data_IF_296221834380
#
_entry.id   IF_296221834380
#
_cell.length_a   1.000
_cell.length_b   1.000
_cell.length_c   1.000
_cell.angle_alpha   90.00
_cell.angle_beta   90.00
_cell.angle_gamma   90.00
#
_symmetry.space_group_name_H-M   'P 1'
#
loop_
_entity.id
_entity.type
_entity.pdbx_description
1 polymer ?
#
# COMPACT_ATOMS: atom_id res chain seq x y z
N UNK A 1 6.85 -1.35 -21.23
CA UNK A 1 6.56 -0.29 -20.85
C UNK A 1 6.67 -0.95 -18.99
N UNK A 2 7.63 0.04 -18.51
CA UNK A 2 7.88 -0.33 -16.88
C UNK A 2 6.29 0.13 -16.13
N UNK A 3 5.90 -0.63 -15.02
CA UNK A 3 4.13 -0.27 -14.41
C UNK A 3 4.92 0.97 -12.89
N UNK A 4 5.73 0.80 -13.13
CA UNK A 4 7.03 1.83 -12.04
C UNK A 4 7.56 2.69 -12.92
N UNK A 5 7.32 4.40 -12.63
CA UNK A 5 8.50 5.18 -12.96
C UNK A 5 9.33 5.09 -12.07
N UNK A 6 9.26 5.41 -11.14
CA UNK A 6 9.88 6.13 -9.40
C UNK A 6 9.59 4.64 -8.42
N UNK A 7 10.70 5.12 -7.70
CA UNK A 7 10.45 4.30 -6.49
C UNK A 7 11.35 4.76 -5.44
N UNK A 8 10.71 4.84 -4.10
CA UNK A 8 11.70 5.46 -2.90
C UNK A 8 11.02 4.40 -1.93
N UNK A 9 12.72 4.70 -0.65
CA UNK A 9 13.03 3.83 0.31
C UNK A 9 13.27 4.96 1.32
N UNK A 10 12.15 5.23 2.34
CA UNK A 10 12.05 5.78 3.39
C UNK A 10 11.39 4.70 4.99
N UNK A 11 12.33 5.96 6.15
CA UNK A 11 12.04 5.24 6.99
C UNK A 11 10.77 5.90 7.71
N UNK A 12 9.84 4.41 8.76
CA UNK A 12 8.62 5.39 9.51
C UNK A 12 8.81 5.70 10.39
N UNK A 13 9.99 6.20 11.25
CA UNK A 13 10.54 6.44 12.29
C UNK A 13 12.22 6.96 12.14
N UNK A 14 12.51 7.92 12.89
CA UNK A 14 13.47 8.21 12.83
C UNK A 14 14.85 7.56 13.57
N UNK A 15 14.02 5.96 14.23
CA UNK A 15 15.45 5.61 15.28
C UNK A 15 15.77 4.50 14.18
N UNK A 16 15.03 4.06 13.19
CA UNK A 16 15.30 2.75 12.42
C UNK A 16 16.70 2.91 11.84
N UNK A 17 17.49 2.09 11.39
CA UNK A 17 18.88 2.33 11.08
C UNK A 17 18.74 2.21 9.29
N UNK A 18 17.73 1.57 8.89
CA UNK A 18 17.69 1.54 7.23
C UNK A 18 16.10 1.37 7.10
N UNK A 19 16.05 2.18 5.89
CA UNK A 19 14.08 2.02 5.46
C UNK A 19 13.34 0.83 5.77
N UNK A 20 11.99 0.81 5.60
CA UNK A 20 11.09 -0.12 6.75
C UNK A 20 9.69 -0.02 5.38
N UNK A 21 10.14 1.02 4.61
CA UNK A 21 8.57 1.28 3.57
C UNK A 21 9.58 1.73 1.73
N UNK A 22 8.52 1.15 1.13
CA UNK A 22 8.96 1.22 -0.05
C UNK A 22 7.78 2.12 -0.72
N UNK A 23 8.12 3.06 -1.67
CA UNK A 23 6.88 3.44 -2.84
C UNK A 23 7.30 3.17 -4.05
N UNK A 24 6.41 2.81 -4.60
CA UNK A 24 5.90 2.85 -6.24
C UNK A 24 5.09 3.53 -6.82
N UNK A 25 5.51 4.51 -8.03
CA UNK A 25 5.10 5.54 -8.36
C UNK A 25 4.75 5.20 -9.54
N UNK A 26 3.79 5.44 -10.08
CA UNK A 26 2.74 4.28 -11.21
C UNK A 26 2.26 5.32 -11.85
N UNK A 27 2.24 5.67 -13.33
CA UNK A 27 1.39 7.22 -13.93
C UNK A 27 0.08 6.63 -14.50
N UNK A 28 -0.52 6.01 -13.52
CA UNK A 28 -2.19 5.49 -14.18
C UNK A 28 -2.64 4.62 -12.53
N UNK A 29 -3.89 4.47 -12.52
CA UNK A 29 -4.95 3.95 -11.19
C UNK A 29 -5.36 3.08 -12.13
N UNK A 30 -5.89 2.11 -11.01
CA UNK A 30 -7.17 1.24 -11.28
C UNK A 30 -7.66 0.41 -9.71
N UNK A 31 -8.57 0.20 -10.34
CA UNK A 31 -9.21 -0.37 -8.51
C UNK A 31 -9.08 -1.64 -8.82
N UNK A 32 -8.80 -2.62 -9.72
CA UNK A 32 -8.71 -4.08 -9.52
C UNK A 32 -7.45 -4.29 -11.06
N UNK A 33 -6.53 -5.10 -10.94
CA UNK A 33 -6.05 -5.44 -12.55
C UNK A 33 -6.90 -5.90 -13.33
N UNK A 34 -7.74 -6.57 -13.06
CA UNK A 34 -8.58 -7.18 -14.01
C UNK A 34 -9.26 -6.19 -14.64
N UNK A 35 -9.70 -5.11 -13.97
CA UNK A 35 -10.35 -4.06 -15.03
C UNK A 35 -10.00 -2.63 -16.09
N UNK A 36 -8.81 -3.10 -16.13
CA UNK A 36 -7.94 -2.10 -16.12
C UNK A 36 -7.72 -0.74 -16.23
N UNK A 37 -6.63 0.17 -16.32
CA UNK A 37 -6.84 1.40 -15.91
C UNK A 37 -7.83 2.22 -16.14
N UNK A 38 -8.08 3.59 -15.11
CA UNK A 38 -8.90 4.36 -15.24
C UNK A 38 -8.79 5.03 -16.69
N UNK A 39 -9.77 5.70 -17.04
CA UNK A 39 -9.97 6.50 -18.11
C UNK A 39 -9.56 8.31 -17.76
N UNK A 40 -9.14 8.59 -16.57
CA UNK A 40 -8.95 9.64 -16.20
C UNK A 40 -7.27 9.34 -16.52
N UNK A 41 -7.05 11.25 -16.05
CA UNK A 41 -5.63 11.15 -15.81
C UNK A 41 -5.25 10.96 -13.97
N UNK A 42 -4.07 10.48 -13.84
CA UNK A 42 -4.44 9.44 -12.31
C UNK A 42 -2.74 9.03 -12.30
N UNK A 43 -2.16 8.90 -11.32
CA UNK A 43 -1.28 8.32 -10.67
C UNK A 43 -1.24 7.47 -9.73
N UNK A 44 -0.60 6.27 -8.96
CA UNK A 44 -0.56 6.23 -7.66
C UNK A 44 0.53 5.82 -7.09
N UNK A 45 0.38 6.07 -5.88
CA UNK A 45 1.56 6.17 -4.98
C UNK A 45 1.32 4.87 -4.32
N UNK A 46 2.19 3.34 -4.61
CA UNK A 46 1.47 1.87 -3.67
C UNK A 46 2.62 2.10 -2.62
N UNK A 47 2.13 1.59 -1.24
CA UNK A 47 3.23 1.98 0.15
C UNK A 47 3.60 0.21 0.38
N UNK A 48 4.67 0.02 0.27
CA UNK A 48 4.69 -1.85 0.31
C UNK A 48 5.96 -2.01 1.93
N UNK A 49 5.54 -2.49 2.52
CA UNK A 49 6.15 -2.60 3.61
C UNK A 49 7.85 -3.91 3.77
N UNK A 50 8.62 -3.05 3.70
CA UNK A 50 10.09 -3.96 3.56
C UNK A 50 10.24 -5.14 4.33
N UNK A 51 10.19 -5.49 6.06
CA UNK A 51 10.06 -6.28 6.78
C UNK A 51 8.84 -6.80 7.49
N UNK A 52 7.82 -7.59 7.17
CA UNK A 52 6.83 -7.59 7.68
C UNK A 52 6.92 -8.60 8.72
N UNK A 53 6.30 -8.26 9.69
CA UNK A 53 7.03 -9.64 11.31
C UNK A 53 5.90 -10.89 10.92
N UNK A 54 4.45 -10.23 10.37
CA UNK A 54 3.29 -11.50 10.55
C UNK A 54 3.60 -12.20 9.56
N UNK A 55 3.21 -13.84 9.66
CA UNK A 55 3.30 -14.96 8.92
C UNK A 55 2.46 -15.52 9.20
N UNK A 56 2.43 -15.99 7.15
CA UNK A 56 1.26 -16.86 7.31
C UNK A 56 1.72 -18.74 6.98
N UNK A 57 0.81 -19.09 5.98
CA UNK A 57 1.48 -20.76 5.97
C UNK A 57 0.36 -21.29 5.26
N UNK A 58 1.08 -22.21 4.10
CA UNK A 58 0.62 -22.75 3.30
C UNK A 58 -0.14 -24.41 3.79
N UNK A 59 -0.85 -24.93 3.74
CA UNK A 59 -1.89 -25.99 3.73
C UNK A 59 -1.98 -26.78 2.19
N UNK A 60 -1.49 -28.12 2.56
CA UNK A 60 -2.21 -29.18 1.12
C UNK A 60 -3.98 -29.08 1.55
N UNK A 61 -4.84 -28.98 0.45
CA UNK A 61 -6.15 -29.48 0.69
C UNK A 61 -6.70 -31.24 0.49
N UNK A 62 -5.78 -31.36 -0.18
CA UNK A 62 -6.17 -33.15 -0.46
C UNK A 62 -4.83 -33.79 -1.11
N UNK A 63 -4.68 -34.84 -1.54
CA UNK A 63 -3.72 -35.70 -1.67
C UNK A 63 -3.47 -35.42 -3.47
N UNK A 64 -4.84 -34.62 -4.01
CA UNK A 64 -4.81 -34.54 -4.99
C UNK A 64 -4.09 -33.27 -5.50
N UNK A 65 -2.77 -33.53 -6.86
CA UNK A 65 -2.34 -32.53 -6.92
C UNK A 65 -2.78 -31.18 -7.63
N UNK A 66 -4.13 -31.58 -8.38
CA UNK A 66 -4.78 -30.64 -9.26
C UNK A 66 -5.52 -29.59 -7.97
N UNK A 67 -5.52 -29.94 -6.75
CA UNK A 67 -6.41 -29.41 -5.97
C UNK A 67 -5.25 -27.83 -5.71
N UNK A 68 -6.16 -26.63 -5.91
CA UNK A 68 -5.27 -25.84 -5.33
C UNK A 68 -4.61 -25.44 -3.72
N UNK A 69 -3.62 -25.77 -2.83
CA UNK A 69 -3.18 -25.07 -1.49
C UNK A 69 -3.90 -24.13 -0.59
N UNK A 70 -4.62 -24.71 0.26
CA UNK A 70 -4.99 -23.95 1.12
C UNK A 70 -4.12 -22.29 1.65
N UNK A 71 -4.09 -20.97 1.05
CA UNK A 71 -3.06 -20.23 1.31
C UNK A 71 -3.79 -19.24 2.57
N UNK A 72 -2.95 -19.51 3.61
CA UNK A 72 -3.46 -17.97 5.24
C UNK A 72 -2.17 -17.40 4.66
N UNK A 73 -2.03 -16.24 4.00
CA UNK A 73 -1.50 -15.23 4.46
C UNK A 73 -1.33 -14.52 5.72
N UNK A 74 -1.99 -13.98 6.33
CA UNK A 74 -2.02 -13.38 7.73
C UNK A 74 -1.66 -12.17 7.58
N UNK A 75 -2.04 -11.36 6.81
CA UNK A 75 -1.48 -10.27 6.52
C UNK A 75 -2.03 -9.18 7.70
N UNK A 76 -0.98 -8.18 8.01
CA UNK A 76 -1.33 -7.32 9.17
C UNK A 76 -2.07 -7.88 10.44
N UNK A 77 -0.87 -8.83 11.00
CA UNK A 77 -1.22 -9.49 11.96
C UNK A 77 -0.80 -9.12 13.63
N UNK A 78 0.57 -7.88 13.10
CA UNK A 78 1.28 -7.61 14.34
C UNK A 78 0.83 -6.05 14.28
N UNK A 79 1.26 -5.75 15.47
CA UNK A 79 0.95 -4.32 15.27
C UNK A 79 2.24 -3.77 14.82
N UNK A 80 3.45 -3.81 14.74
CA UNK A 80 4.17 -3.22 13.84
C UNK A 80 3.91 -3.32 12.09
N UNK A 81 3.53 -4.09 12.15
CA UNK A 81 2.72 -4.13 10.58
C UNK A 81 1.51 -2.91 10.37
N UNK A 82 0.89 -3.21 11.21
CA UNK A 82 -0.24 -2.31 10.96
C UNK A 82 0.29 -0.66 11.29
N UNK A 83 1.10 -0.56 11.93
CA UNK A 83 1.18 0.86 12.45
C UNK A 83 2.34 1.25 11.41
N UNK A 84 3.41 0.08 10.61
CA UNK A 84 4.13 0.73 9.85
C UNK A 84 3.49 0.99 8.39
N UNK A 85 2.49 0.01 8.14
CA UNK A 85 1.94 0.50 6.79
C UNK A 85 1.24 1.71 7.08
N UNK A 86 0.04 2.02 8.01
CA UNK A 86 -0.29 3.27 8.40
C UNK A 86 0.47 4.14 8.22
N UNK A 87 1.18 4.89 8.70
CA UNK A 87 2.58 5.47 8.81
C UNK A 87 3.16 6.08 7.30
N UNK A 88 2.96 4.85 6.02
CA UNK A 88 3.56 4.77 5.00
C UNK A 88 2.57 5.37 4.00
N UNK A 89 1.25 4.83 4.52
CA UNK A 89 -0.09 5.83 3.89
C UNK A 89 -0.03 7.06 4.44
N UNK A 90 0.47 7.67 5.57
CA UNK A 90 0.39 9.26 5.89
C UNK A 90 1.04 9.90 5.26
N UNK A 91 2.81 9.42 5.02
CA UNK A 91 3.92 9.73 4.37
C UNK A 91 3.82 10.12 2.58
N UNK A 92 2.70 8.88 2.37
CA UNK A 92 2.52 9.04 0.69
C UNK A 92 1.90 10.40 0.22
N UNK A 93 0.73 10.83 1.67
CA UNK A 93 -0.01 11.78 1.35
C UNK A 93 0.37 13.29 1.97
N UNK A 94 1.73 12.95 2.81
CA UNK A 94 2.12 14.42 3.16
C UNK A 94 3.21 14.69 1.80
N UNK A 95 3.93 14.00 1.14
CA UNK A 95 4.84 13.94 0.04
C UNK A 95 3.67 14.70 -0.76
N UNK A 96 2.55 13.96 -1.38
CA UNK A 96 1.43 14.66 -2.21
C UNK A 96 1.29 15.90 -1.96
N UNK A 97 0.98 16.89 -0.69
CA UNK A 97 1.11 18.07 -0.53
C UNK A 97 2.33 19.00 -0.47
N UNK A 98 3.59 18.49 -0.83
CA UNK A 98 4.37 19.18 -1.06
C UNK A 98 4.49 19.65 -2.56
N UNK A 99 4.91 21.58 -2.37
CA UNK A 99 5.43 21.86 -4.26
C UNK A 99 6.72 20.84 -4.31
N UNK A 100 6.63 20.45 -5.63
CA UNK A 100 6.15 21.34 -6.54
C UNK A 100 4.76 20.23 -7.14
N UNK A 101 4.51 19.69 -6.28
CA UNK A 101 3.76 18.04 -6.82
C UNK A 101 2.36 18.47 -6.62
N UNK A 102 2.05 18.62 -5.44
CA UNK A 102 0.46 19.19 -4.89
C UNK A 102 -0.37 20.27 -6.29
N UNK A 103 0.38 21.16 -7.01
CA UNK A 103 0.08 22.03 -8.04
C UNK A 103 -0.55 21.26 -9.17
N UNK A 104 0.10 20.04 -9.35
CA UNK A 104 -0.90 18.72 -10.33
C UNK A 104 -1.52 17.81 -9.78
N UNK A 105 -2.15 17.77 -8.47
CA UNK A 105 -3.38 17.29 -7.56
C UNK A 105 -4.50 17.81 -7.49
N UNK A 106 -5.74 17.38 -7.82
CA UNK A 106 -7.08 18.18 -7.92
C UNK A 106 -7.18 17.76 -6.64
N UNK A 107 -7.16 15.78 -6.94
CA UNK A 107 -8.10 15.59 -5.45
C UNK A 107 -7.27 13.85 -5.47
N UNK A 108 -7.60 13.53 -3.70
CA UNK A 108 -7.11 12.61 -3.59
C UNK A 108 -8.61 11.19 -4.14
N UNK A 109 -8.21 10.33 -5.41
CA UNK A 109 -8.97 9.45 -5.63
C UNK A 109 -9.40 8.09 -4.41
N UNK A 110 -8.26 7.93 -3.60
CA UNK A 110 -8.08 6.75 -2.77
C UNK A 110 -6.97 7.24 -1.84
N UNK A 111 -7.36 6.89 -0.91
CA UNK A 111 -8.84 6.80 -0.20
C UNK A 111 -9.31 7.76 -0.19
N UNK A 112 -9.48 8.85 -0.46
CA UNK A 112 -9.83 9.81 -0.56
C UNK A 112 -10.46 10.64 0.97
N UNK A 113 -11.58 11.54 0.70
CA UNK A 113 -12.01 12.39 1.92
C UNK A 113 -12.61 11.73 3.18
N UNK A 114 -12.91 10.19 2.95
CA UNK A 114 -13.63 9.38 3.37
C UNK A 114 -12.62 9.18 4.93
N UNK A 115 -11.62 9.00 4.33
CA UNK A 115 -10.50 8.75 5.58
C UNK A 115 -9.84 9.73 6.04
N UNK A 116 -9.66 10.83 7.10
CA UNK A 116 -9.16 11.86 7.29
C UNK A 116 -7.41 11.20 7.33
N UNK A 117 -7.02 12.46 6.94
CA UNK A 117 -5.20 12.08 7.19
C UNK A 117 -4.39 11.72 8.71
N UNK A 118 -4.97 12.00 9.81
CA UNK A 118 -4.67 11.87 11.00
C UNK A 118 -5.68 10.45 11.55
N UNK A 119 -6.59 10.20 10.80
CA UNK A 119 -7.23 8.98 11.17
C UNK A 119 -6.39 7.59 10.81
N UNK A 120 -5.94 6.98 11.76
CA UNK A 120 -5.17 6.26 11.79
C UNK A 120 -5.88 4.80 11.83
N UNK A 121 -6.68 4.69 12.62
CA UNK A 121 -7.85 3.30 12.40
C UNK A 121 -8.64 3.35 11.14
N UNK A 122 -9.38 4.15 10.83
CA UNK A 122 -9.78 4.53 9.38
C UNK A 122 -8.46 3.77 8.19
N UNK A 123 -7.42 4.52 8.36
CA UNK A 123 -6.51 4.27 7.48
C UNK A 123 -6.27 2.86 7.26
N UNK A 124 -6.11 2.11 8.82
CA UNK A 124 -5.46 0.51 9.04
C UNK A 124 -7.07 -0.34 7.91
N UNK A 125 -8.50 0.24 8.35
CA UNK A 125 -9.49 -0.50 7.69
C UNK A 125 -9.21 -0.49 6.28
N UNK A 126 -9.35 0.58 5.86
CA UNK A 126 -8.91 1.11 4.06
C UNK A 126 -8.20 0.22 3.76
N UNK A 127 -6.88 0.16 4.34
CA UNK A 127 -5.78 -1.08 4.20
C UNK A 127 -6.04 -2.52 4.18
N UNK A 128 -6.94 -2.60 5.14
CA UNK A 128 -7.33 -4.24 5.33
C UNK A 128 -8.40 -4.55 4.18
N UNK A 129 -9.23 -3.34 3.87
CA UNK A 129 -10.06 -3.28 2.41
C UNK A 129 -9.96 -4.02 1.37
N UNK A 130 -8.45 -2.85 1.04
CA UNK A 130 -7.96 -2.63 -0.54
C UNK A 130 -6.46 -3.41 -0.63
N UNK A 131 -5.86 -3.93 0.14
CA UNK A 131 -4.25 -4.36 0.25
C UNK A 131 -4.52 -5.82 -0.27
#
# INVERSE_FOLDING_TARGET
MAASLGTGFLKTEDHLETPDIQFHIQPFSADMPSKGPHKFSAFTASVLQLRPESKGYLTLKSPNYLDHPNIHPNYLATATDCNTIVKGVQIARKIAEHEPLKKHILEEYAPGSDVPLNDEEGTLDWVRRTA
#
